data_IF_171764048050
#
_entry.id   IF_171764048050
#
_cell.length_a   1.000
_cell.length_b   1.000
_cell.length_c   1.000
_cell.angle_alpha   90.00
_cell.angle_beta   90.00
_cell.angle_gamma   90.00
#
_symmetry.space_group_name_H-M   'P 1'
#
loop_
_entity.id
_entity.type
_entity.pdbx_description
1 polymer ?
#
# COMPACT_ATOMS: atom_id res chain seq x y z
N UNK A 1 17.96 -9.78 14.50
CA UNK A 1 16.01 -10.28 15.39
C UNK A 1 14.76 -10.34 14.13
N UNK A 2 14.21 -11.25 14.54
CA UNK A 2 13.19 -11.86 13.79
C UNK A 2 12.22 -11.40 14.41
N UNK A 3 11.48 -9.98 13.66
CA UNK A 3 10.11 -9.39 13.99
C UNK A 3 8.62 -10.58 13.63
N UNK A 4 7.84 -10.59 14.48
CA UNK A 4 6.65 -11.49 14.69
C UNK A 4 5.55 -10.35 14.25
N UNK A 5 4.74 -10.39 12.82
CA UNK A 5 3.46 -9.95 12.63
C UNK A 5 2.45 -11.02 13.07
N UNK A 6 1.47 -10.54 13.75
CA UNK A 6 0.05 -11.10 13.77
C UNK A 6 -1.04 -11.04 12.69
N UNK A 7 -1.45 -12.50 12.54
CA UNK A 7 -2.19 -12.10 10.61
C UNK A 7 -3.49 -12.98 11.18
N UNK A 8 -4.82 -12.16 10.99
CA UNK A 8 -5.94 -12.93 10.61
C UNK A 8 -6.16 -13.06 8.95
N UNK A 9 -6.62 -14.12 8.51
CA UNK A 9 -7.39 -14.39 7.14
C UNK A 9 -8.60 -15.06 7.44
N UNK A 10 -8.83 -13.74 6.53
CA UNK A 10 -10.41 -13.45 6.19
C UNK A 10 -11.26 -14.33 4.52
N UNK A 11 -9.98 -14.54 4.09
CA UNK A 11 -10.16 -15.47 2.56
C UNK A 11 -9.55 -16.54 2.68
N UNK A 12 -9.94 -17.20 1.80
CA UNK A 12 -9.32 -19.14 1.69
C UNK A 12 -8.43 -18.62 0.50
N UNK A 13 -7.17 -17.72 0.51
CA UNK A 13 -5.77 -17.02 -0.22
C UNK A 13 -4.52 -18.04 0.30
N UNK A 14 -3.37 -18.11 -0.18
CA UNK A 14 -2.49 -18.79 0.19
C UNK A 14 -1.98 -17.59 0.78
N UNK A 15 -1.02 -18.50 1.91
CA UNK A 15 -0.34 -17.73 3.10
C UNK A 15 0.70 -16.10 2.64
N UNK A 16 0.94 -15.22 3.02
CA UNK A 16 1.75 -14.21 2.50
C UNK A 16 3.43 -15.26 3.26
N UNK A 17 3.87 -15.10 2.07
CA UNK A 17 5.53 -15.09 2.52
C UNK A 17 6.24 -14.45 2.51
N UNK A 18 6.89 -14.37 3.06
CA UNK A 18 8.90 -13.35 2.37
C UNK A 18 9.55 -14.20 1.51
N UNK A 19 9.97 -14.06 0.60
CA UNK A 19 10.34 -14.60 -0.59
C UNK A 19 12.23 -14.27 -0.27
N UNK A 20 13.34 -14.82 -0.61
CA UNK A 20 14.77 -14.95 -0.77
C UNK A 20 15.08 -14.10 -1.08
N UNK A 21 14.45 -13.35 -2.37
CA UNK A 21 14.89 -12.41 -3.40
C UNK A 21 14.19 -11.37 -3.05
N UNK A 22 13.01 -11.07 -2.33
CA UNK A 22 12.09 -10.20 -2.58
C UNK A 22 12.21 -9.26 -1.58
N UNK A 23 12.52 -7.81 -1.71
CA UNK A 23 12.22 -6.94 -0.39
C UNK A 23 11.08 -6.56 -0.06
N UNK A 24 10.30 -6.70 -0.83
CA UNK A 24 8.31 -6.95 -0.10
C UNK A 24 7.66 -7.75 -0.56
N UNK A 25 6.35 -7.92 0.70
CA UNK A 25 5.96 -9.21 0.41
C UNK A 25 4.80 -9.05 -0.33
N UNK A 26 4.57 -10.32 -1.75
CA UNK A 26 3.32 -9.47 -2.21
C UNK A 26 1.58 -9.52 -1.71
N UNK A 27 0.47 -8.67 -1.61
CA UNK A 27 -0.85 -9.31 -1.05
C UNK A 27 -1.49 -9.52 -2.21
N UNK A 28 -2.79 -10.21 -1.86
CA UNK A 28 -3.30 -10.93 -2.89
C UNK A 28 -4.65 -10.49 -2.80
N UNK A 29 -5.54 -10.57 -4.14
CA UNK A 29 -7.06 -10.44 -4.61
C UNK A 29 -7.62 -11.24 -3.47
N UNK A 30 -9.21 -10.99 -2.47
CA UNK A 30 -9.54 -11.90 -1.66
C UNK A 30 -10.52 -12.34 -2.58
N UNK A 31 -11.24 -11.68 -3.52
CA UNK A 31 -12.11 -12.26 -4.33
C UNK A 31 -12.11 -11.68 -5.76
N UNK A 32 -12.88 -12.02 -6.26
CA UNK A 32 -13.18 -12.18 -8.06
C UNK A 32 -13.42 -10.42 -8.11
N UNK A 33 -13.02 -9.51 -8.49
CA UNK A 33 -13.14 -7.94 -8.45
C UNK A 33 -13.54 -7.16 -9.85
N UNK A 34 -14.06 -6.92 -10.15
CA UNK A 34 -14.51 -6.75 -11.26
C UNK A 34 -14.58 -4.77 -11.67
N UNK A 35 -14.15 -4.17 -12.31
CA UNK A 35 -13.64 -2.75 -12.11
C UNK A 35 -14.61 -2.02 -13.70
N UNK A 36 -14.98 -1.15 -13.82
CA UNK A 36 -15.97 -0.87 -15.51
C UNK A 36 -14.69 0.00 -15.74
N UNK A 37 -14.81 0.55 -16.67
CA UNK A 37 -13.73 0.89 -17.02
C UNK A 37 -14.41 2.88 -16.57
N UNK A 38 -12.79 3.29 -16.37
CA UNK A 38 -12.94 4.78 -15.81
C UNK A 38 -13.20 4.66 -14.57
N UNK A 39 -13.84 3.18 -13.72
CA UNK A 39 -14.31 3.00 -12.72
C UNK A 39 -12.95 2.64 -11.92
N UNK A 40 -13.74 2.85 -10.09
CA UNK A 40 -13.03 2.61 -8.73
C UNK A 40 -13.56 1.59 -8.08
N UNK A 41 -12.42 0.80 -8.10
CA UNK A 41 -13.17 -0.29 -7.18
C UNK A 41 -12.21 -0.41 -5.78
N UNK A 42 -12.72 -0.66 -4.28
CA UNK A 42 -12.08 -1.47 -3.97
C UNK A 42 -11.89 -2.62 -3.21
N UNK A 43 -10.57 -3.20 -3.31
CA UNK A 43 -10.14 -4.66 -3.45
C UNK A 43 -9.32 -4.97 -2.05
N UNK A 44 -9.99 -6.19 -1.55
CA UNK A 44 -10.25 -6.46 -0.66
C UNK A 44 -8.85 -7.28 -0.31
N UNK A 45 -7.86 -7.58 0.21
CA UNK A 45 -6.75 -8.13 0.85
C UNK A 45 -6.94 -9.37 1.68
N UNK A 46 -8.15 -9.48 1.96
CA UNK A 46 -8.78 -10.58 2.69
C UNK A 46 -7.87 -10.97 4.14
N UNK A 47 -6.82 -9.62 4.50
CA UNK A 47 -6.44 -9.79 5.94
C UNK A 47 -6.59 -8.78 7.30
N UNK A 48 -6.04 -8.82 8.32
CA UNK A 48 -6.06 -7.72 9.42
C UNK A 48 -4.65 -8.44 10.23
N UNK A 49 -3.69 -7.56 10.30
CA UNK A 49 -2.55 -7.72 11.06
C UNK A 49 -2.41 -6.62 12.66
N UNK A 50 -1.48 -6.90 13.35
CA UNK A 50 -0.94 -6.45 14.15
C UNK A 50 0.30 -6.56 14.06
N UNK A 51 1.03 -5.17 13.50
CA UNK A 51 2.52 -5.23 13.60
C UNK A 51 3.65 -5.01 14.57
N UNK A 52 4.22 -5.17 14.43
CA UNK A 52 5.91 -5.14 15.44
C UNK A 52 5.19 -3.59 16.24
N UNK A 53 5.27 -3.36 17.57
CA UNK A 53 5.42 -1.73 17.92
C UNK A 53 6.24 -1.17 17.43
N UNK A 54 6.03 0.19 17.56
CA UNK A 54 6.42 1.01 16.16
C UNK A 54 6.80 1.37 14.62
N UNK A 55 6.05 0.31 14.00
CA UNK A 55 6.04 0.35 13.15
C UNK A 55 4.48 0.52 11.86
N UNK A 56 4.83 0.99 11.33
CA UNK A 56 3.37 1.09 10.35
C UNK A 56 4.40 0.28 8.94
N UNK A 57 3.04 -0.29 8.14
CA UNK A 57 3.45 -0.70 6.85
C UNK A 57 2.91 0.33 5.57
N UNK A 58 3.62 0.46 4.62
CA UNK A 58 3.60 0.86 3.15
C UNK A 58 3.32 -0.56 2.30
N UNK A 59 1.82 -0.13 1.30
CA UNK A 59 1.31 -0.86 0.09
C UNK A 59 1.77 -0.01 -0.53
N UNK A 60 2.18 -0.47 -2.24
CA UNK A 60 2.64 -0.39 -3.21
C UNK A 60 2.35 -0.86 -4.25
N UNK A 61 1.60 -0.59 -5.45
CA UNK A 61 1.18 -1.66 -6.78
C UNK A 61 2.74 -2.71 -6.93
N UNK A 62 2.84 -3.69 -7.14
CA UNK A 62 3.65 -4.25 -8.05
C UNK A 62 3.42 -3.69 -9.45
N UNK A 63 4.74 -3.53 -9.62
CA UNK A 63 5.61 -3.19 -10.97
C UNK A 63 4.66 -3.70 -12.42
N UNK A 64 4.23 -4.88 -12.60
CA UNK A 64 3.09 -5.66 -13.11
C UNK A 64 1.82 -5.47 -13.00
N UNK A 65 1.62 -4.31 -11.98
CA UNK A 65 -0.06 -4.50 -11.53
C UNK A 65 -0.96 -3.13 -13.25
N UNK A 66 -0.19 -2.92 -13.72
CA UNK A 66 -0.71 -1.67 -14.70
C UNK A 66 -1.07 -2.72 -15.97
N UNK A 67 0.45 -3.26 -16.28
CA UNK A 67 0.49 -4.24 -17.05
C UNK A 67 -0.62 -4.75 -17.70
N UNK A 68 -0.95 -5.80 -16.08
CA UNK A 68 -1.96 -7.40 -16.13
C UNK A 68 -3.31 -6.48 -16.41
N UNK A 69 -3.71 -5.84 -15.53
CA UNK A 69 -4.97 -5.44 -15.32
C UNK A 69 -5.55 -3.56 -15.68
N UNK A 70 -4.31 -2.69 -16.54
CA UNK A 70 -4.53 -1.60 -16.43
C UNK A 70 -5.09 -0.56 -15.34
N UNK A 71 -4.86 -0.92 -14.13
CA UNK A 71 -5.39 0.20 -13.14
C UNK A 71 -3.82 0.31 -12.33
N UNK A 72 -4.64 1.41 -11.33
CA UNK A 72 -3.65 2.03 -10.73
C UNK A 72 -3.68 2.46 -9.55
N UNK A 73 -3.43 2.07 -8.29
CA UNK A 73 -3.47 2.56 -7.10
C UNK A 73 -3.96 3.89 -7.11
N UNK A 74 -4.85 4.12 -6.12
CA UNK A 74 -5.35 5.98 -6.46
C UNK A 74 -4.84 6.97 -5.14
N UNK A 75 -4.62 6.50 -4.32
CA UNK A 75 -3.45 6.88 -3.10
C UNK A 75 -2.08 6.76 -3.08
N UNK A 76 -1.75 6.26 -4.52
CA UNK A 76 0.13 5.95 -4.31
C UNK A 76 1.04 5.01 -3.74
N UNK A 77 0.15 5.23 -2.20
CA UNK A 77 1.58 4.68 -0.95
C UNK A 77 -0.04 4.05 0.09
N UNK A 78 -0.38 3.08 0.16
CA UNK A 78 -1.79 2.78 1.43
C UNK A 78 -0.01 2.98 2.24
N UNK A 79 -0.58 4.08 3.35
CA UNK A 79 0.10 3.57 4.95
C UNK A 79 -1.21 3.02 5.77
N UNK A 80 -0.63 1.92 6.46
CA UNK A 80 -1.65 1.42 7.32
C UNK A 80 -0.68 1.65 8.82
N UNK A 81 -1.70 2.13 9.71
CA UNK A 81 -1.13 2.71 10.81
C UNK A 81 -1.29 1.15 11.82
N UNK A 82 -0.39 1.22 12.88
CA UNK A 82 0.32 0.08 13.58
C UNK A 82 -1.18 -0.28 14.36
N UNK A 83 -2.13 0.88 14.85
CA UNK A 83 -3.51 0.63 15.31
C UNK A 83 -4.53 0.17 14.72
N UNK A 84 -4.38 -0.11 13.60
CA UNK A 84 -5.31 -0.65 12.40
C UNK A 84 -5.42 -1.98 12.68
N UNK A 85 -5.39 -2.41 13.86
CA UNK A 85 -4.85 -3.60 14.20
C UNK A 85 -6.01 -4.59 14.49
N UNK A 86 -7.50 -3.97 14.51
CA UNK A 86 -8.19 -4.83 15.48
C UNK A 86 -9.05 -6.42 14.14
N UNK A 87 -9.26 -6.91 14.61
CA UNK A 87 -9.95 -8.19 13.97
C UNK A 87 -10.77 -8.02 12.33
N UNK A 88 -11.55 -6.78 12.27
CA UNK A 88 -12.01 -6.50 11.37
C UNK A 88 -11.34 -5.42 10.38
N UNK A 89 -10.31 -4.95 10.79
CA UNK A 89 -9.62 -3.73 10.34
C UNK A 89 -8.76 -4.63 9.41
N UNK A 90 -9.71 -4.65 8.32
CA UNK A 90 -9.08 -5.80 6.75
C UNK A 90 -8.15 -4.87 6.03
N UNK A 91 -7.45 -4.98 5.74
CA UNK A 91 -6.67 -4.22 4.86
C UNK A 91 -7.21 -4.40 3.28
N UNK A 92 -7.15 -3.16 2.35
CA UNK A 92 -7.47 -2.76 1.14
C UNK A 92 -6.97 -2.11 0.18
N UNK A 93 -7.12 -1.75 -1.22
CA UNK A 93 -6.67 -1.02 -1.99
C UNK A 93 -7.90 -0.69 -2.80
N UNK A 94 -7.43 0.33 -3.27
CA UNK A 94 -8.35 1.41 -4.19
C UNK A 94 -8.14 1.25 -5.36
N UNK A 95 -8.33 0.51 -6.49
CA UNK A 95 -7.88 0.93 -8.06
C UNK A 95 -8.95 1.36 -8.30
N UNK A 96 -8.12 1.96 -9.51
CA UNK A 96 -8.89 2.79 -10.83
C UNK A 96 -8.00 2.20 -12.32
N UNK A 97 -8.99 2.18 -12.76
CA UNK A 97 -8.93 1.58 -14.22
C UNK A 97 -8.59 2.56 -14.87
N UNK A 98 -7.67 2.57 -15.72
CA UNK A 98 -7.46 3.76 -16.53
C UNK A 98 -7.67 3.50 -17.90
N UNK A 99 -8.38 2.37 -18.26
CA UNK A 99 -8.92 1.91 -19.45
C UNK A 99 -10.67 2.63 -19.31
N UNK A 100 -11.37 2.61 -20.80
CA UNK A 100 -12.80 2.31 -21.08
C UNK A 100 -13.44 1.24 -21.05
N UNK A 101 -12.74 -0.07 -20.58
CA UNK A 101 -13.35 -1.38 -20.85
C UNK A 101 -13.35 -1.78 -19.43
N UNK A 102 -14.39 -2.81 -19.41
CA UNK A 102 -14.04 -3.66 -18.07
C UNK A 102 -12.77 -4.34 -17.94
N UNK A 103 -12.30 -4.38 -16.37
CA UNK A 103 -10.85 -5.59 -16.27
C UNK A 103 -12.01 -6.21 -14.67
N UNK A 104 -11.28 -7.73 -14.72
CA UNK A 104 -11.15 -8.50 -14.13
C UNK A 104 -10.24 -8.60 -13.05
N UNK A 105 -10.14 -8.23 -11.86
CA UNK A 105 -8.94 -8.95 -11.02
C UNK A 105 -9.50 -10.42 -10.47
N UNK A 106 -9.05 -11.72 -10.58
CA UNK A 106 -8.87 -13.06 -10.07
C UNK A 106 -8.63 -12.87 -8.69
N UNK A 107 -9.90 -13.69 -7.48
CA UNK A 107 -9.09 -14.00 -6.73
C UNK A 107 -7.70 -14.82 -6.53
N UNK A 108 -7.02 -14.08 -5.53
CA UNK A 108 -5.67 -14.64 -5.44
C UNK A 108 -4.86 -14.00 -6.14
N UNK A 109 -5.00 -13.09 -7.01
CA UNK A 109 -4.37 -12.74 -7.89
C UNK A 109 -3.29 -11.30 -7.07
N UNK A 110 -1.98 -11.26 -7.04
CA UNK A 110 -0.85 -10.80 -6.54
C UNK A 110 -0.63 -9.70 -7.44
N UNK A 111 -1.26 -8.44 -6.46
CA UNK A 111 -1.49 -6.73 -7.26
C UNK A 111 -1.04 -5.71 -6.41
N UNK A 112 -0.45 -5.88 -5.31
CA UNK A 112 0.07 -4.80 -4.73
C UNK A 112 1.28 -5.83 -3.55
N UNK A 113 2.47 -5.24 -2.80
CA UNK A 113 3.32 -5.59 -2.17
C UNK A 113 3.35 -4.32 -0.95
N UNK A 114 3.85 -4.95 -0.01
CA UNK A 114 3.92 -4.28 1.54
C UNK A 114 5.44 -4.89 2.25
N UNK A 115 5.59 -3.58 2.79
CA UNK A 115 6.87 -3.43 4.06
C UNK A 115 6.60 -2.62 4.93
N UNK A 116 6.96 -2.90 6.26
CA UNK A 116 7.17 -2.41 7.20
C UNK A 116 8.19 -1.26 7.86
N UNK A 117 8.04 -0.29 7.95
CA UNK A 117 8.76 1.20 7.94
C UNK A 117 8.48 1.80 9.35
N UNK A 118 9.62 1.73 10.27
CA UNK A 118 9.53 2.50 11.52
C UNK A 118 9.07 3.85 11.77
N UNK A 119 7.81 3.77 12.35
CA UNK A 119 7.44 5.39 12.37
C UNK A 119 8.15 6.69 12.62
N UNK A 120 7.58 7.71 11.96
CA UNK A 120 8.28 8.58 12.80
C UNK A 120 8.39 9.17 13.85
N UNK A 121 9.24 9.84 14.36
CA UNK A 121 9.91 9.99 15.63
C UNK A 121 8.65 11.11 16.31
N UNK A 122 8.42 11.32 18.02
CA UNK A 122 7.31 12.09 18.27
C UNK A 122 8.11 13.64 18.09
N UNK A 123 7.56 14.62 17.32
CA UNK A 123 7.50 15.75 16.66
C UNK A 123 6.91 17.20 17.95
N UNK A 124 7.37 18.51 17.94
CA UNK A 124 6.83 19.31 18.65
C UNK A 124 7.01 20.39 17.49
N UNK A 125 5.63 20.89 17.02
CA UNK A 125 5.48 22.15 16.19
C UNK A 125 5.84 23.01 16.56
N UNK A 126 7.22 24.16 16.33
CA UNK A 126 7.71 25.51 17.34
C UNK A 126 7.56 26.58 16.25
N UNK A 127 6.50 27.32 16.30
CA UNK A 127 5.93 28.47 15.73
C UNK A 127 6.89 29.44 15.81
N UNK A 128 7.38 30.35 14.92
CA UNK A 128 8.19 31.23 14.42
C UNK A 128 7.94 32.25 13.53
N UNK A 129 8.31 33.64 13.55
CA UNK A 129 8.29 34.34 12.83
C UNK A 129 8.79 34.13 11.42
N UNK A 130 10.07 34.09 11.42
CA UNK A 130 10.91 33.56 10.34
C UNK A 130 11.89 32.14 10.69
N UNK A 131 12.29 31.65 9.87
CA UNK A 131 12.84 30.91 8.97
C UNK A 131 14.31 31.28 8.90
N UNK A 132 15.39 30.85 9.11
CA UNK A 132 16.96 30.93 8.97
C UNK A 132 17.85 30.11 8.01
N UNK A 133 16.94 29.47 7.03
CA UNK A 133 17.68 28.54 5.60
C UNK A 133 17.82 29.48 4.80
N UNK A 134 17.97 29.58 3.54
CA UNK A 134 18.22 29.56 2.05
C UNK A 134 17.01 28.99 1.30
N UNK A 135 16.34 29.90 0.50
CA UNK A 135 15.15 29.48 -0.23
C UNK A 135 15.96 28.41 -1.44
N UNK A 136 15.50 27.47 -1.12
CA UNK A 136 15.94 25.55 -2.02
C UNK A 136 15.53 26.16 -3.23
N UNK A 137 14.28 26.44 -3.30
CA UNK A 137 13.19 26.26 -4.63
C UNK A 137 13.03 24.67 -4.72
N UNK A 138 11.91 24.23 -5.92
CA UNK A 138 11.22 22.95 -5.98
C UNK A 138 10.59 22.68 -7.40
N UNK A 139 9.66 22.55 -8.29
CA UNK A 139 9.31 21.97 -8.97
C UNK A 139 9.68 22.12 -10.23
N UNK A 140 11.21 21.87 -10.45
CA UNK A 140 12.12 21.82 -11.31
C UNK A 140 12.96 23.15 -11.46
N UNK A 141 13.47 23.58 -10.42
CA UNK A 141 13.94 24.40 -10.25
C UNK A 141 15.47 24.15 -10.52
N UNK A 142 15.80 22.74 -10.62
CA UNK A 142 17.30 22.69 -11.06
C UNK A 142 17.25 22.49 -12.40
N UNK A 143 16.28 22.76 -13.53
CA UNK A 143 16.33 22.67 -14.35
C UNK A 143 15.80 20.83 -15.46
N UNK A 144 16.16 20.52 -16.31
CA UNK A 144 15.79 19.38 -16.52
C UNK A 144 16.74 18.52 -17.41
N UNK A 145 18.04 18.90 -17.08
CA UNK A 145 19.36 18.45 -18.06
C UNK A 145 20.48 18.37 -16.76
#
# INVERSE_FOLDING_TARGET
MIENIDILYHADIPSLKQTERGDWIDLRCAEDTVIAGGGVAKVSFGISMKLPDGYEAHVVPRSSLHKHFGVIQTNSMGIIDNSYCGPNDIWFVELYNTGNTLVTIPKGARICQFRIVKKMPKIKFNNVYSLSGEDRGGHGSSGIY
#
